data_IF_024328597588
#
_entry.id   IF_024328597588
#
_cell.length_a   1.000
_cell.length_b   1.000
_cell.length_c   1.000
_cell.angle_alpha   90.00
_cell.angle_beta   90.00
_cell.angle_gamma   90.00
#
_symmetry.space_group_name_H-M   'P 1'
#
loop_
_entity.id
_entity.type
_entity.pdbx_description
1 polymer ?
#
# COMPACT_ATOMS: atom_id res chain seq x y z
N UNK A 1 -26.12 22.39 38.36
CA UNK A 1 -24.68 22.48 36.86
C UNK A 1 -24.20 21.59 37.67
N UNK A 2 -23.60 20.60 36.51
CA UNK A 2 -22.36 19.63 37.13
C UNK A 2 -21.39 20.68 36.71
N UNK A 3 -20.51 20.62 37.49
CA UNK A 3 -18.89 21.12 37.93
C UNK A 3 -18.31 20.06 36.71
N UNK A 4 -17.87 21.27 35.90
CA UNK A 4 -16.78 20.71 35.21
C UNK A 4 -15.67 20.29 35.81
N UNK A 5 -15.33 19.23 36.11
CA UNK A 5 -14.09 18.72 36.39
C UNK A 5 -13.16 19.24 35.55
N UNK A 6 -12.08 19.76 36.43
CA UNK A 6 -10.58 20.24 35.52
C UNK A 6 -9.73 18.98 35.51
N UNK A 7 -9.35 18.35 34.73
CA UNK A 7 -8.75 17.48 34.51
C UNK A 7 -7.50 18.32 35.65
N UNK A 8 -6.99 18.17 36.52
CA UNK A 8 -5.27 18.43 36.67
C UNK A 8 -4.77 17.49 36.42
N UNK A 9 -4.34 18.03 35.37
CA UNK A 9 -3.51 17.37 34.50
C UNK A 9 -1.83 17.74 35.73
N UNK A 10 -1.85 16.82 37.13
CA UNK A 10 -1.29 16.46 37.59
C UNK A 10 -0.02 16.02 36.37
N UNK A 11 1.56 16.58 36.87
CA UNK A 11 2.59 16.51 35.98
C UNK A 11 2.91 15.27 36.42
N UNK A 12 2.18 14.33 35.77
CA UNK A 12 2.31 13.07 34.85
C UNK A 12 3.01 13.01 33.71
N UNK A 13 4.42 12.39 33.24
CA UNK A 13 4.96 12.41 31.96
C UNK A 13 3.87 12.14 30.86
N UNK A 14 4.06 13.05 29.88
CA UNK A 14 2.94 12.43 28.61
C UNK A 14 4.03 11.72 28.20
N UNK A 15 3.64 10.31 27.43
CA UNK A 15 4.25 9.42 27.18
C UNK A 15 4.23 10.02 25.80
N UNK A 16 5.09 10.34 24.95
CA UNK A 16 4.77 10.55 23.49
C UNK A 16 5.46 9.32 22.62
N UNK A 17 4.71 9.22 21.68
CA UNK A 17 5.13 8.15 20.94
C UNK A 17 5.67 8.59 19.26
N UNK A 18 6.28 8.54 18.38
CA UNK A 18 6.75 9.36 16.90
C UNK A 18 6.78 8.55 15.55
N UNK A 19 5.60 8.46 15.15
CA UNK A 19 5.38 7.67 13.86
C UNK A 19 6.39 8.67 12.53
N UNK A 20 7.11 8.40 12.30
CA UNK A 20 8.00 9.23 11.35
C UNK A 20 7.54 8.93 9.66
N UNK A 21 7.19 7.74 9.73
CA UNK A 21 6.86 7.11 8.08
C UNK A 21 5.71 7.81 8.23
N UNK A 22 4.94 8.70 8.13
CA UNK A 22 3.42 8.58 7.80
C UNK A 22 3.51 10.27 8.52
N UNK A 23 2.94 11.20 7.11
CA UNK A 23 2.39 12.59 7.56
C UNK A 23 1.41 12.38 8.57
N UNK A 24 0.76 13.94 8.62
CA UNK A 24 -0.56 14.50 10.25
C UNK A 24 -1.49 13.57 9.33
N UNK A 25 -1.47 13.85 8.25
CA UNK A 25 -3.24 13.14 7.24
C UNK A 25 -3.07 11.55 7.84
N UNK A 26 -1.92 10.85 6.88
CA UNK A 26 -2.12 9.66 7.31
C UNK A 26 -2.07 8.97 8.51
N UNK A 27 -1.44 9.59 9.61
CA UNK A 27 -1.69 9.21 10.88
C UNK A 27 -3.02 9.49 11.77
N UNK A 28 -3.70 10.88 11.30
CA UNK A 28 -5.51 11.12 11.74
C UNK A 28 -6.05 10.19 11.02
N UNK A 29 -6.17 9.85 9.91
CA UNK A 29 -6.47 8.36 9.08
C UNK A 29 -6.46 6.53 9.77
N UNK A 30 -5.25 6.62 10.13
CA UNK A 30 -5.17 5.31 10.98
C UNK A 30 -5.62 5.71 12.44
N UNK A 31 -5.44 6.34 13.29
CA UNK A 31 -6.33 6.63 14.39
C UNK A 31 -7.63 6.82 14.39
N UNK A 32 -8.50 7.56 12.99
CA UNK A 32 -9.64 7.43 12.97
C UNK A 32 -10.20 5.74 12.78
N UNK A 33 -8.96 4.84 11.96
CA UNK A 33 -9.71 3.50 11.49
C UNK A 33 -9.74 3.01 12.54
N UNK A 34 -8.45 2.89 13.66
CA UNK A 34 -8.16 2.61 15.24
C UNK A 34 -9.35 2.73 16.11
N UNK A 35 -10.21 3.68 16.01
CA UNK A 35 -11.31 4.26 16.96
C UNK A 35 -12.77 3.72 15.97
N UNK A 36 -12.80 3.47 15.05
CA UNK A 36 -14.00 3.28 14.22
C UNK A 36 -14.18 2.10 14.09
N UNK A 37 -15.29 1.43 13.64
CA UNK A 37 -15.77 -0.25 14.27
C UNK A 37 -14.95 -0.73 12.98
N UNK A 38 -14.02 -0.25 12.15
CA UNK A 38 -12.78 -0.61 11.52
C UNK A 38 -13.25 -1.04 10.28
N UNK A 39 -14.21 -0.71 9.59
CA UNK A 39 -15.08 -1.51 8.57
C UNK A 39 -14.76 -0.83 7.20
N UNK A 40 -14.67 0.67 7.31
CA UNK A 40 -14.50 1.37 6.33
C UNK A 40 -13.12 2.16 6.18
N UNK A 41 -12.82 2.26 4.83
CA UNK A 41 -11.15 3.08 4.95
C UNK A 41 -11.06 4.59 4.61
N UNK A 42 -10.54 5.11 4.30
CA UNK A 42 -10.90 6.86 4.66
C UNK A 42 -10.45 7.43 2.91
N UNK A 43 -11.80 7.32 2.51
CA UNK A 43 -11.51 7.71 1.12
C UNK A 43 -10.79 8.91 0.09
N UNK A 44 -10.12 9.64 1.15
CA UNK A 44 -9.19 10.46 1.38
C UNK A 44 -7.91 10.12 1.24
N UNK A 45 -7.66 8.89 1.29
CA UNK A 45 -6.37 8.43 1.70
C UNK A 45 -5.80 7.75 0.56
N UNK A 46 -4.17 7.68 0.66
CA UNK A 46 -3.40 6.83 -0.33
C UNK A 46 -3.55 5.36 0.93
N UNK A 47 -4.07 4.51 -0.31
CA UNK A 47 -4.41 2.94 0.87
C UNK A 47 -2.74 2.27 0.87
N UNK A 48 -2.24 2.59 -0.16
CA UNK A 48 -0.74 2.23 0.16
C UNK A 48 0.01 2.61 1.13
N UNK A 49 -0.04 4.01 1.67
CA UNK A 49 0.49 4.34 3.24
C UNK A 49 0.24 3.62 3.93
N UNK A 50 -1.38 3.68 3.70
CA UNK A 50 -2.14 2.61 4.87
C UNK A 50 -2.04 1.79 5.24
N UNK A 51 -1.40 0.53 4.10
CA UNK A 51 -1.34 -0.53 4.14
C UNK A 51 0.25 -0.78 4.59
N UNK A 52 1.20 0.15 4.58
CA UNK A 52 2.35 -0.29 4.83
C UNK A 52 2.72 -0.01 6.46
N UNK A 53 1.69 1.09 7.00
CA UNK A 53 1.67 1.46 8.21
C UNK A 53 0.66 0.19 9.07
N UNK A 54 -0.36 -0.31 8.02
CA UNK A 54 -0.84 -1.58 9.11
C UNK A 54 0.10 -2.98 9.08
N UNK A 55 0.71 -2.87 7.93
CA UNK A 55 2.09 -4.36 8.27
C UNK A 55 2.88 -4.00 9.26
N UNK A 56 3.40 -2.41 9.27
CA UNK A 56 4.82 -2.15 10.18
C UNK A 56 3.99 -2.41 11.52
N UNK A 57 3.16 -2.08 11.68
CA UNK A 57 1.79 -2.01 13.19
C UNK A 57 0.94 -3.26 13.23
N UNK A 58 1.38 -4.00 12.84
CA UNK A 58 0.42 -5.49 12.43
C UNK A 58 -1.13 -5.27 13.00
N UNK A 59 -1.44 -4.34 11.98
CA UNK A 59 -2.95 -4.33 12.35
C UNK A 59 -3.08 -4.87 11.20
N UNK A 60 -3.18 -6.44 10.93
CA UNK A 60 -3.99 -7.18 10.14
C UNK A 60 -5.49 -6.84 9.47
N UNK A 61 -5.98 -6.35 10.05
CA UNK A 61 -7.45 -6.26 9.54
C UNK A 61 -7.32 -4.81 8.33
N UNK A 62 -6.83 -3.84 8.47
CA UNK A 62 -6.20 -2.90 8.17
C UNK A 62 -5.91 -2.85 7.06
N UNK A 63 -4.75 -4.15 7.06
CA UNK A 63 -3.91 -4.39 5.78
C UNK A 63 -4.46 -5.36 4.77
N UNK A 64 -5.79 -5.76 5.54
CA UNK A 64 -6.45 -7.02 4.58
C UNK A 64 -7.59 -6.20 3.49
N UNK A 65 -8.25 -4.94 4.26
CA UNK A 65 -8.90 -4.05 4.08
C UNK A 65 -7.87 -2.96 2.49
N UNK A 66 -6.98 -2.50 3.32
CA UNK A 66 -6.46 -1.95 2.38
C UNK A 66 -5.51 -3.09 1.16
N UNK A 67 -5.13 -4.08 1.17
CA UNK A 67 -5.19 -4.71 0.15
C UNK A 67 -5.98 -5.21 -1.05
N UNK A 68 -7.38 -5.40 -0.59
CA UNK A 68 -8.25 -5.41 -1.68
C UNK A 68 -8.90 -4.29 -1.62
N UNK A 69 -8.73 -2.76 -1.75
CA UNK A 69 -8.70 -1.53 -2.21
C UNK A 69 -7.51 -1.30 -3.05
N UNK A 70 -6.39 -1.66 -3.26
CA UNK A 70 -5.28 -1.83 -3.83
C UNK A 70 -5.62 -2.52 -5.10
N UNK A 71 -5.74 -4.15 -4.99
CA UNK A 71 -6.47 -5.08 -5.59
C UNK A 71 -7.57 -4.24 -6.58
N UNK A 72 -8.54 -3.63 -6.26
CA UNK A 72 -9.50 -3.63 -7.08
C UNK A 72 -9.34 -1.76 -7.61
N UNK A 73 -8.44 -1.13 -7.11
CA UNK A 73 -7.83 -0.10 -7.88
C UNK A 73 -6.60 -0.45 -9.00
N UNK A 74 -6.45 -1.42 -9.22
CA UNK A 74 -4.93 -2.12 -9.93
C UNK A 74 -5.51 -1.62 -11.70
N UNK A 75 -4.54 -1.13 -11.80
CA UNK A 75 -4.68 -0.50 -13.64
C UNK A 75 -3.44 -0.32 -14.31
N UNK A 76 -2.77 -0.27 -15.61
CA UNK A 76 -2.07 0.09 -16.45
C UNK A 76 -1.58 1.02 -15.66
N UNK A 77 -1.60 2.72 -15.42
CA UNK A 77 -0.73 3.51 -14.80
C UNK A 77 -0.30 3.12 -13.12
N UNK A 78 -0.73 2.33 -12.23
CA UNK A 78 -0.49 1.71 -10.99
C UNK A 78 0.39 0.47 -10.73
N UNK A 79 0.53 -0.53 -11.55
CA UNK A 79 0.58 -1.78 -12.03
C UNK A 79 1.81 -2.56 -11.53
N UNK A 80 2.74 -1.25 -12.23
CA UNK A 80 4.35 -0.97 -12.00
C UNK A 80 4.80 -1.17 -10.05
N UNK A 81 3.76 -0.13 -10.10
CA UNK A 81 3.91 0.72 -8.38
C UNK A 81 3.42 -0.63 -7.19
N UNK A 82 2.63 -0.98 -7.77
CA UNK A 82 1.68 -2.54 -7.13
C UNK A 82 2.96 -3.43 -6.85
N UNK A 83 3.24 -3.82 -8.01
CA UNK A 83 4.25 -4.80 -8.30
C UNK A 83 5.94 -4.12 -6.93
N UNK A 84 6.19 -3.20 -7.05
CA UNK A 84 7.07 -3.00 -6.19
C UNK A 84 6.62 -2.90 -4.58
N UNK A 85 5.35 -2.33 -4.07
CA UNK A 85 4.97 -2.23 -3.15
C UNK A 85 4.75 -3.71 -2.67
N UNK A 86 4.63 -4.54 -3.42
CA UNK A 86 4.24 -5.71 -2.95
C UNK A 86 5.71 -6.55 -2.58
N UNK A 87 6.75 -6.37 -3.03
CA UNK A 87 8.14 -6.78 -2.39
C UNK A 87 8.53 -6.34 -1.29
N UNK A 88 8.34 -5.28 -0.17
CA UNK A 88 8.84 -5.20 0.78
C UNK A 88 7.53 -4.44 1.74
N UNK A 89 6.72 -5.18 2.63
CA UNK A 89 6.80 -6.31 2.77
C UNK A 89 6.64 -7.41 1.63
N UNK A 90 7.16 -8.11 1.70
CA UNK A 90 6.55 -9.49 0.66
C UNK A 90 4.81 -9.65 0.55
N UNK A 91 4.46 -9.10 -0.45
CA UNK A 91 2.63 -9.78 -0.36
C UNK A 91 2.48 -10.46 -1.31
N UNK A 92 2.40 -11.94 -1.62
CA UNK A 92 2.08 -13.02 -2.53
C UNK A 92 1.03 -12.31 -3.56
N UNK A 93 -0.20 -12.14 -2.75
CA UNK A 93 -1.44 -11.45 -3.30
C UNK A 93 -1.75 -10.41 -4.05
N UNK A 94 -0.71 -9.23 -3.74
CA UNK A 94 -0.35 -7.75 -4.25
C UNK A 94 0.17 -8.73 -5.30
N UNK A 95 1.67 -8.95 -5.20
CA UNK A 95 2.54 -9.89 -6.53
C UNK A 95 2.00 -10.39 -7.39
N UNK A 96 1.34 -11.33 -7.25
CA UNK A 96 0.68 -12.33 -8.01
C UNK A 96 -0.59 -11.16 -8.79
N UNK A 97 -0.98 -10.32 -8.50
CA UNK A 97 -2.55 -10.05 -9.46
C UNK A 97 -1.63 -8.91 -10.11
N UNK A 98 -0.65 -8.23 -9.66
CA UNK A 98 0.16 -7.43 -10.13
C UNK A 98 0.85 -7.81 -11.14
N UNK A 99 1.69 -8.42 -10.97
CA UNK A 99 2.81 -9.45 -11.83
C UNK A 99 1.72 -9.98 -13.40
N UNK A 100 0.69 -10.51 -12.83
CA UNK A 100 -0.43 -10.94 -14.21
C UNK A 100 -0.90 -9.73 -14.36
N UNK A 101 -1.25 -9.03 -13.95
CA UNK A 101 -1.76 -7.92 -14.91
C UNK A 101 -0.97 -7.08 -15.61
N UNK A 102 0.18 -7.17 -15.33
CA UNK A 102 1.60 -6.79 -16.27
C UNK A 102 1.60 -7.48 -17.31
N UNK A 103 1.79 -8.66 -17.63
CA UNK A 103 2.06 -9.25 -18.34
C UNK A 103 1.16 -9.85 -19.50
N UNK A 104 -0.18 -9.38 -18.72
CA UNK A 104 -1.72 -9.53 -20.12
C UNK A 104 -1.28 -8.11 -20.67
N UNK A 105 -0.95 -7.39 -20.17
CA UNK A 105 -1.30 -5.29 -20.33
C UNK A 105 0.38 -5.15 -21.02
N UNK A 106 1.26 -6.22 -21.04
CA UNK A 106 2.91 -5.90 -21.71
C UNK A 106 2.95 -5.23 -22.74
N UNK A 107 2.53 -5.43 -23.95
CA UNK A 107 3.40 -4.30 -24.78
C UNK A 107 2.46 -2.99 -24.60
N UNK A 108 1.31 -2.60 -24.01
CA UNK A 108 1.17 -1.22 -23.03
C UNK A 108 2.64 -0.81 -22.30
N UNK A 109 2.11 -1.73 -21.51
CA UNK A 109 3.61 -1.04 -20.06
C UNK A 109 4.77 -0.44 -20.99
N UNK A 110 5.26 -2.22 -21.18
CA UNK A 110 6.62 -2.32 -22.13
C UNK A 110 7.01 -1.00 -22.58
N UNK A 111 6.01 -0.08 -23.20
CA UNK A 111 5.68 0.76 -24.19
C UNK A 111 6.23 2.31 -23.42
N UNK A 112 5.86 2.20 -22.18
CA UNK A 112 5.65 3.30 -21.36
C UNK A 112 7.06 4.06 -20.71
N UNK A 113 6.80 5.48 -20.37
CA UNK A 113 7.96 6.50 -19.78
C UNK A 113 8.63 5.67 -18.42
N UNK A 114 7.23 4.93 -17.98
CA UNK A 114 7.38 4.30 -16.62
C UNK A 114 7.82 3.39 -16.26
N UNK A 115 7.97 2.38 -17.54
CA UNK A 115 8.28 1.07 -17.24
C UNK A 115 10.04 1.36 -17.82
N UNK A 116 10.34 2.27 -18.64
CA UNK A 116 11.86 2.71 -18.57
C UNK A 116 13.00 2.92 -16.74
N UNK A 117 11.80 3.89 -16.16
CA UNK A 117 12.12 4.18 -14.97
C UNK A 117 12.52 3.03 -13.77
N UNK A 118 11.04 1.98 -14.03
CA UNK A 118 10.96 0.62 -13.43
C UNK A 118 12.12 -0.20 -13.79
N UNK A 119 12.53 -0.21 -14.99
CA UNK A 119 13.67 -0.99 -14.99
C UNK A 119 15.01 -0.61 -14.51
N UNK A 120 15.47 0.60 -14.67
CA UNK A 120 16.15 1.09 -13.73
C UNK A 120 16.50 0.62 -12.21
N UNK A 121 15.38 0.99 -11.66
CA UNK A 121 15.19 0.88 -10.16
C UNK A 121 15.07 -0.50 -9.55
N UNK A 122 14.62 -1.45 -10.66
CA UNK A 122 14.01 -2.99 -10.25
C UNK A 122 14.48 -3.78 -11.58
N UNK A 123 16.10 -3.78 -11.97
CA UNK A 123 16.86 -4.59 -12.93
C UNK A 123 16.21 -5.94 -12.61
N UNK A 124 16.03 -6.53 -11.49
CA UNK A 124 15.76 -8.41 -11.42
C UNK A 124 14.04 -8.31 -11.77
N UNK A 125 13.35 -7.81 -11.00
CA UNK A 125 12.03 -7.86 -11.02
C UNK A 125 11.87 -7.30 -12.86
N UNK A 126 11.99 -6.44 -13.46
CA UNK A 126 12.08 -6.17 -14.99
C UNK A 126 12.80 -7.34 -15.59
N UNK A 127 13.86 -8.24 -15.42
CA UNK A 127 14.05 -9.67 -15.62
C UNK A 127 13.37 -10.72 -15.81
N UNK A 128 12.34 -10.91 -14.14
CA UNK A 128 10.96 -11.83 -14.29
C UNK A 128 9.93 -11.31 -15.47
N UNK A 129 9.65 -10.33 -15.73
CA UNK A 129 8.65 -9.81 -16.37
C UNK A 129 9.06 -10.23 -17.62
N UNK A 130 10.36 -9.69 -18.38
CA UNK A 130 10.51 -10.05 -19.52
C UNK A 130 10.41 -11.90 -19.51
N UNK A 131 10.97 -12.42 -18.86
CA UNK A 131 10.87 -13.54 -18.82
C UNK A 131 9.43 -14.22 -19.05
N UNK A 132 8.79 -13.91 -17.95
CA UNK A 132 7.36 -14.52 -17.87
C UNK A 132 6.77 -13.81 -19.41
N UNK A 133 7.35 -12.96 -19.86
CA UNK A 133 6.45 -11.96 -21.24
C UNK A 133 6.88 -13.52 -22.85
N UNK A 134 8.09 -13.67 -22.72
CA UNK A 134 8.19 -14.88 -23.89
C UNK A 134 7.37 -16.12 -23.68
N UNK A 135 7.06 -16.44 -22.86
CA UNK A 135 6.28 -17.85 -22.32
C UNK A 135 4.67 -17.28 -22.79
N UNK A 136 3.99 -16.49 -22.22
CA UNK A 136 3.19 -15.94 -22.30
C UNK A 136 2.60 -15.63 -23.85
N UNK A 137 3.57 -15.47 -24.71
CA UNK A 137 3.22 -15.66 -26.47
C UNK A 137 3.06 -16.78 -27.00
N UNK A 138 3.60 -17.80 -26.75
CA UNK A 138 4.36 -19.20 -27.06
C UNK A 138 2.60 -20.12 -27.21
N UNK A 139 1.57 -19.84 -26.69
CA UNK A 139 0.02 -20.41 -26.45
C UNK A 139 -0.79 -20.35 -27.63
N UNK A 140 -0.96 -19.48 -28.69
CA UNK A 140 -1.75 -19.60 -29.78
C UNK A 140 -1.20 -20.66 -30.44
#
# INVERSE_FOLDING_TARGET
MLESDEVKISSEKVETVTLREMKKEELEALVEFIYSDGSVLCAKMKQHVLYLAADKYVILHLRDLCRTELISSLNSENALDFLELAQIPFDTVINDVAFSFIITNISTIASSEKFKLFVVNNPYLAVEIMKASIYSDGSN
#
